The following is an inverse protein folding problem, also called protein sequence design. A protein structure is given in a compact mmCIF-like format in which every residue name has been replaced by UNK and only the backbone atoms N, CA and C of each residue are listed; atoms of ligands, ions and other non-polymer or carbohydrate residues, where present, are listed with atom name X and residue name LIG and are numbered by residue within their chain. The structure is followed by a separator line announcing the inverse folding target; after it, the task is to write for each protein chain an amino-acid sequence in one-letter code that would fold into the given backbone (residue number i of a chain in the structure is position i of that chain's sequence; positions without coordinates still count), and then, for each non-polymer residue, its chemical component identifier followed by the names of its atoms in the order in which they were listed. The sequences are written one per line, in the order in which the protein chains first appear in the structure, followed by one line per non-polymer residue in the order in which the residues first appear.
data_IF_179308807841
#
_entry.id   IF_179308807841
#
_cell.length_a   1.000
_cell.length_b   1.000
_cell.length_c   1.000
_cell.angle_alpha   90.00
_cell.angle_beta   90.00
_cell.angle_gamma   90.00
#
_symmetry.space_group_name_H-M   'P 1'
#
loop_
_entity.id
_entity.type
_entity.pdbx_description
1 polymer ?
#
# COMPACT_ATOMS: atom_id res chain seq x y z
N UNK A 1 -10.45 -6.66 -19.64
CA UNK A 1 -8.62 -7.98 -19.98
C UNK A 1 -8.66 -7.66 -18.32
N UNK A 2 -8.25 -9.11 -18.08
CA UNK A 2 -7.79 -9.46 -16.66
C UNK A 2 -5.79 -9.67 -16.37
N UNK A 3 -5.31 -9.45 -15.80
CA UNK A 3 -3.94 -9.71 -15.77
C UNK A 3 -3.88 -10.54 -14.03
N UNK A 4 -3.44 -11.49 -13.94
CA UNK A 4 -2.86 -12.20 -12.59
C UNK A 4 -1.75 -11.77 -12.07
N UNK A 5 -1.30 -11.89 -10.81
CA UNK A 5 0.09 -11.75 -10.33
C UNK A 5 0.22 -12.31 -9.09
N UNK A 6 1.09 -13.27 -9.42
CA UNK A 6 1.36 -14.68 -7.60
C UNK A 6 1.76 -13.16 -6.37
N UNK A 7 0.77 -13.83 -5.37
CA UNK A 7 0.96 -13.09 -3.98
C UNK A 7 1.85 -13.81 -2.66
N UNK A 8 2.61 -13.31 -2.33
CA UNK A 8 3.02 -13.80 -0.97
C UNK A 8 2.45 -13.76 -0.14
N UNK A 9 2.22 -14.53 1.14
CA UNK A 9 1.47 -13.62 2.18
C UNK A 9 2.04 -13.28 3.20
N UNK A 10 2.27 -11.89 3.98
CA UNK A 10 2.94 -11.69 5.40
C UNK A 10 2.75 -12.65 6.72
N UNK A 11 3.74 -12.41 7.32
CA UNK A 11 3.11 -13.33 9.21
C UNK A 11 1.61 -13.31 9.27
N UNK A 12 1.22 -12.04 9.48
CA UNK A 12 -0.06 -11.76 9.47
C UNK A 12 -1.30 -12.43 8.23
N UNK A 13 -1.20 -13.20 7.26
CA UNK A 13 -1.59 -13.32 6.40
C UNK A 13 -2.31 -12.52 5.13
N UNK A 14 -1.43 -11.29 5.33
CA UNK A 14 -2.18 -10.43 4.43
C UNK A 14 -1.58 -10.92 3.21
N UNK A 15 -2.61 -10.16 2.08
CA UNK A 15 -1.72 -10.19 0.81
C UNK A 15 -0.96 -9.27 0.43
N UNK A 16 0.36 -10.15 -0.26
CA UNK A 16 1.73 -9.40 -0.60
C UNK A 16 2.37 -9.34 -1.48
N UNK A 17 2.78 -8.61 -2.42
CA UNK A 17 3.39 -8.38 -3.89
C UNK A 17 4.40 -7.13 -3.38
N UNK A 18 5.43 -8.19 -4.44
CA UNK A 18 6.87 -7.69 -4.62
C UNK A 18 6.65 -6.81 -6.34
N UNK A 19 7.16 -5.53 -5.64
CA UNK A 19 8.00 -4.31 -7.10
C UNK A 19 8.91 -4.96 -7.84
N UNK A 20 9.28 -5.01 -8.99
CA UNK A 20 9.99 -5.89 -9.80
C UNK A 20 10.79 -5.10 -10.64
N UNK A 21 12.22 -5.43 -11.27
CA UNK A 21 12.27 -4.44 -12.92
C UNK A 21 13.33 -3.97 -12.71
N UNK A 22 13.59 -3.55 -13.99
CA UNK A 22 15.08 -2.95 -13.90
C UNK A 22 15.14 -2.56 -15.64
N UNK A 23 16.45 -2.07 -16.36
CA UNK A 23 17.07 -2.23 -17.80
C UNK A 23 17.47 -3.83 -17.72
N UNK A 24 17.43 -4.58 -18.89
CA UNK A 24 17.99 -5.36 -19.21
C UNK A 24 18.42 -5.21 -20.74
N UNK A 25 20.08 -4.17 -19.90
CA UNK A 25 21.00 -3.41 -20.94
C UNK A 25 20.29 -2.36 -21.45
N UNK A 26 20.94 -1.74 -22.17
CA UNK A 26 20.63 -0.24 -23.06
C UNK A 26 19.33 -0.18 -23.52
N UNK A 27 18.80 -1.30 -24.09
CA UNK A 27 17.63 -1.16 -24.85
C UNK A 27 16.62 -1.67 -24.32
N UNK A 28 16.22 -2.73 -23.46
CA UNK A 28 15.45 -3.50 -22.70
C UNK A 28 14.97 -3.53 -21.87
N UNK A 29 14.13 -3.33 -21.05
CA UNK A 29 13.38 -3.07 -19.50
C UNK A 29 12.38 -3.77 -19.52
N UNK A 30 11.94 -4.26 -18.52
CA UNK A 30 10.62 -4.20 -17.47
C UNK A 30 10.36 -3.87 -16.08
N UNK A 31 9.15 -3.01 -15.90
CA UNK A 31 9.33 -2.92 -14.43
C UNK A 31 7.66 -2.80 -14.19
N UNK A 32 7.28 -3.61 -13.03
CA UNK A 32 6.10 -3.22 -12.31
C UNK A 32 6.28 -2.78 -10.82
N UNK A 33 5.50 -1.50 -10.89
CA UNK A 33 5.69 -0.89 -9.86
C UNK A 33 3.85 -0.99 -8.95
N UNK A 34 3.85 -0.28 -7.56
CA UNK A 34 2.19 -0.47 -7.59
C UNK A 34 2.32 0.70 -6.70
N UNK A 35 0.88 1.50 -6.85
CA UNK A 35 0.40 3.14 -6.05
C UNK A 35 -0.85 2.66 -5.46
N UNK A 36 -1.28 3.56 -4.69
CA UNK A 36 -2.63 3.60 -3.91
C UNK A 36 -3.61 4.22 -5.15
N UNK A 37 -5.19 4.03 -5.13
CA UNK A 37 -6.39 4.26 -5.60
C UNK A 37 -6.00 5.93 -6.11
N UNK A 38 -4.96 6.68 -5.59
CA UNK A 38 -4.82 8.24 -5.93
C UNK A 38 -3.69 8.65 -6.92
N UNK A 39 -2.87 7.26 -7.13
CA UNK A 39 -1.67 7.29 -7.81
C UNK A 39 -0.66 7.76 -7.15
N UNK A 40 -0.90 7.48 -5.49
CA UNK A 40 0.17 8.15 -4.40
C UNK A 40 1.10 7.21 -4.34
N UNK A 41 2.36 7.17 -3.76
CA UNK A 41 3.15 6.11 -3.29
C UNK A 41 2.30 5.02 -2.07
N UNK A 42 3.35 3.97 -2.11
CA UNK A 42 2.66 3.34 -1.20
C UNK A 42 4.42 2.71 0.04
N UNK A 43 3.90 2.94 0.77
CA UNK A 43 4.46 2.05 2.19
C UNK A 43 5.08 1.06 2.12
N UNK A 44 6.44 1.07 1.81
CA UNK A 44 6.79 -0.80 1.45
C UNK A 44 6.86 -1.59 3.14
N UNK A 45 6.08 -2.21 2.87
CA UNK A 45 6.47 -2.83 4.09
C UNK A 45 7.38 -4.16 4.84
N UNK A 46 8.30 -4.27 3.57
CA UNK A 46 9.90 -4.67 3.80
C UNK A 46 10.26 -4.37 2.11
N UNK A 47 11.44 -4.33 2.54
CA UNK A 47 13.06 -3.93 2.00
C UNK A 47 13.82 -4.93 2.13
N UNK A 48 13.83 -6.11 0.91
CA UNK A 48 14.56 -7.45 0.61
C UNK A 48 16.78 -6.17 0.40
N UNK A 49 17.19 -6.90 1.10
CA UNK A 49 18.63 -6.68 0.57
C UNK A 49 19.40 -6.81 -0.86
N UNK A 50 19.80 -5.66 -1.42
CA UNK A 50 20.13 -5.94 -2.70
C UNK A 50 20.69 -7.11 -3.39
N UNK A 51 21.38 -8.08 -2.56
CA UNK A 51 21.39 -9.16 -3.06
C UNK A 51 20.06 -10.06 -3.01
N UNK A 52 19.23 -10.25 -2.48
CA UNK A 52 18.35 -10.68 -2.75
C UNK A 52 16.75 -10.51 -3.34
N UNK A 53 17.46 -8.62 -4.64
CA UNK A 53 16.58 -8.21 -5.45
C UNK A 53 16.20 -9.31 -6.59
N UNK A 54 16.68 -10.55 -7.29
CA UNK A 54 16.20 -11.20 -7.93
C UNK A 54 14.90 -12.23 -7.42
N UNK A 55 14.80 -12.51 -6.39
CA UNK A 55 14.12 -13.67 -5.61
C UNK A 55 12.91 -12.96 -5.24
N UNK A 56 13.03 -11.59 -4.09
CA UNK A 56 12.37 -11.06 -3.56
C UNK A 56 11.44 -9.52 -4.12
N UNK A 57 12.30 -9.41 -4.90
CA UNK A 57 12.10 -7.96 -5.40
C UNK A 57 12.34 -6.94 -5.09
N UNK A 58 12.27 -5.53 -5.24
CA UNK A 58 13.22 -4.31 -4.60
C UNK A 58 12.12 -3.75 -3.72
N UNK A 59 11.05 -3.45 -3.62
CA UNK A 59 10.09 -3.73 -2.23
C UNK A 59 8.91 -4.17 -2.24
N UNK A 60 8.33 -4.49 -1.19
CA UNK A 60 6.87 -5.58 -0.74
C UNK A 60 6.23 -4.72 -0.84
N UNK A 61 4.84 -5.07 -0.77
CA UNK A 61 3.74 -3.83 -0.38
C UNK A 61 3.04 -4.83 -0.13
N UNK A 62 1.65 -4.62 0.89
CA UNK A 62 0.33 -5.27 0.76
C UNK A 62 -0.37 -4.65 0.14
N UNK A 63 -1.09 -5.76 -0.43
CA UNK A 63 -2.20 -5.27 -1.84
C UNK A 63 -3.57 -5.06 -0.66
N UNK A 64 -4.16 -3.62 -1.20
CA UNK A 64 -5.63 -2.90 -0.48
C UNK A 64 -6.23 -2.82 -2.29
N UNK A 65 -7.59 -3.21 -1.54
CA UNK A 65 -8.79 -3.06 -2.86
C UNK A 65 -8.34 -1.83 -3.63
N UNK A 66 -8.38 -1.80 -4.76
CA UNK A 66 -8.31 -0.30 -6.18
C UNK A 66 -6.83 0.06 -6.05
N UNK A 67 -5.81 -0.90 -5.58
CA UNK A 67 -4.54 -0.43 -5.83
C UNK A 67 -4.46 -0.51 -7.42
N UNK A 68 -3.78 0.59 -8.04
CA UNK A 68 -2.74 0.42 -9.27
C UNK A 68 -1.48 -0.33 -9.37
N UNK A 69 -1.48 -1.21 -9.90
CA UNK A 69 -0.04 -1.80 -10.35
C UNK A 69 -0.08 -1.40 -12.21
N UNK A 70 1.31 -0.66 -12.44
CA UNK A 70 1.58 -0.21 -13.67
C UNK A 70 2.93 -0.65 -14.01
N UNK A 71 3.07 -1.79 -15.09
CA UNK A 71 3.87 -2.56 -15.92
C UNK A 71 3.97 -1.72 -17.22
N UNK A 72 5.46 -2.22 -17.33
CA UNK A 72 6.22 -1.47 -18.54
C UNK A 72 7.02 -2.27 -18.80
N UNK A 73 6.51 -2.64 -20.33
CA UNK A 73 7.55 -3.66 -21.14
C UNK A 73 8.20 -2.21 -22.28
N UNK A 74 9.46 -2.11 -21.84
CA UNK A 74 10.58 -1.89 -23.18
C UNK A 74 11.13 -2.74 -23.83
N UNK A 75 10.83 -2.10 -25.18
CA UNK A 75 11.62 -3.16 -26.32
C UNK A 75 12.70 -2.27 -27.08
N UNK A 76 13.44 -3.03 -27.62
CA UNK A 76 14.54 -2.54 -28.31
C UNK A 76 14.81 -1.37 -29.26
N UNK A 77 12.92 -0.90 -29.86
CA UNK A 77 13.14 0.27 -30.58
C UNK A 77 12.22 1.53 -29.60
N UNK A 78 12.82 1.80 -28.62
CA UNK A 78 12.72 2.43 -27.44
C UNK A 78 10.77 2.63 -27.52
N UNK A 79 10.09 1.84 -28.08
CA UNK A 79 8.35 1.83 -27.76
C UNK A 79 8.29 1.39 -26.52
N UNK A 80 7.62 1.54 -25.59
CA UNK A 80 7.26 1.68 -24.17
C UNK A 80 6.04 0.62 -24.68
N UNK A 81 5.60 -0.36 -24.00
CA UNK A 81 4.07 -0.80 -23.70
C UNK A 81 3.86 -0.68 -22.34
N UNK A 82 2.91 0.14 -21.92
CA UNK A 82 2.14 0.60 -20.46
C UNK A 82 0.88 0.18 -20.15
N UNK A 83 0.96 -0.86 -19.51
CA UNK A 83 -0.45 -1.10 -18.95
C UNK A 83 -0.59 -0.79 -17.56
N UNK A 84 -1.59 -0.54 -17.40
CA UNK A 84 -2.41 -0.10 -16.10
C UNK A 84 -3.33 -0.83 -15.73
N UNK A 85 -3.55 -1.52 -14.52
CA UNK A 85 -4.41 -2.53 -14.38
C UNK A 85 -4.89 -2.39 -12.34
N UNK A 86 -6.01 -2.43 -12.07
CA UNK A 86 -6.44 -2.25 -10.70
C UNK A 86 -7.01 -3.29 -10.08
N UNK A 87 -6.35 -3.58 -8.44
CA UNK A 87 -6.38 -4.95 -8.00
C UNK A 87 -8.39 -4.69 -7.70
N UNK A 88 -8.96 -5.51 -7.80
CA UNK A 88 -10.03 -6.22 -8.06
C UNK A 88 -10.83 -6.13 -6.27
N UNK A 89 -9.72 -6.75 -6.03
CA UNK A 89 -10.20 -7.30 -4.30
C UNK A 89 -9.68 -8.35 -4.26
N UNK A 90 -10.25 -9.64 -5.41
CA UNK A 90 -10.01 -10.49 -5.43
C UNK A 90 -8.51 -11.21 -5.43
N UNK A 91 -8.23 -12.44 -5.05
CA UNK A 91 -7.58 -13.62 -4.78
C UNK A 91 -7.89 -15.14 -5.33
N UNK A 92 -7.58 -15.40 -6.43
CA UNK A 92 -7.60 -16.93 -6.64
C UNK A 92 -7.39 -17.75 -5.96
N UNK A 93 -7.64 -19.02 -6.28
CA UNK A 93 -7.28 -20.62 -5.51
C UNK A 93 -5.88 -20.71 -5.79
N UNK A 94 -5.20 -19.95 -6.06
CA UNK A 94 -3.50 -20.81 -6.76
C UNK A 94 -2.53 -19.12 -6.30
N UNK A 95 -3.42 -18.32 -5.44
CA UNK A 95 -2.61 -17.18 -4.91
C UNK A 95 -2.23 -16.29 -5.47
N UNK A 96 -3.09 -16.03 -6.81
CA UNK A 96 -3.18 -14.67 -7.88
C UNK A 96 -3.56 -13.56 -7.40
N UNK A 97 -3.10 -12.52 -7.08
CA UNK A 97 -4.14 -11.04 -7.21
C UNK A 97 -4.47 -10.90 -8.53
N UNK A 98 -6.05 -10.51 -8.61
CA UNK A 98 -6.96 -10.36 -9.86
C UNK A 98 -6.56 -8.81 -9.97
N UNK A 99 -6.13 -8.45 -11.43
CA UNK A 99 -6.40 -6.95 -11.52
C UNK A 99 -6.74 -7.14 -12.78
N UNK A 100 -8.18 -5.81 -12.42
CA UNK A 100 -8.75 -5.72 -14.10
C UNK A 100 -7.72 -4.00 -14.91
N UNK A 101 -7.48 -4.38 -16.30
CA UNK A 101 -6.93 -4.02 -17.08
C UNK A 101 -7.61 -2.48 -17.07
N UNK A 102 -7.11 -1.03 -16.88
CA UNK A 102 -7.98 -0.14 -17.44
C UNK A 102 -7.18 0.99 -18.11
N UNK A 103 -6.20 0.85 -18.58
CA UNK A 103 -5.36 1.81 -19.63
C UNK A 103 -4.54 0.86 -20.07
N UNK A 104 -3.84 0.42 -21.66
CA UNK A 104 -2.77 0.35 -22.14
C UNK A 104 -1.91 1.43 -23.23
N UNK A 105 -1.12 1.59 -23.20
CA UNK A 105 -0.47 2.82 -23.69
C UNK A 105 0.46 1.80 -25.08
N UNK A 106 0.34 1.45 -26.68
CA UNK A 106 1.39 0.58 -26.95
C UNK A 106 1.67 1.75 -28.02
N UNK A 107 2.92 2.45 -28.60
CA UNK A 107 3.70 2.77 -28.84
C UNK A 107 2.90 4.47 -28.44
N UNK A 108 2.52 5.26 -29.47
CA UNK A 108 2.55 6.52 -29.10
C UNK A 108 1.16 6.63 -28.74
N UNK A 109 0.09 6.18 -28.71
CA UNK A 109 -1.44 5.79 -28.39
C UNK A 109 -1.71 5.08 -27.23
N UNK A 110 -2.42 5.86 -26.28
CA UNK A 110 -3.64 5.14 -25.50
C UNK A 110 -4.67 4.86 -26.23
N UNK A 111 -5.26 3.71 -25.45
CA UNK A 111 -6.70 3.15 -25.43
C UNK A 111 -7.92 4.34 -25.17
N UNK A 112 -7.63 4.52 -23.51
CA UNK A 112 -8.21 5.29 -22.88
C UNK A 112 -6.97 6.03 -22.31
N UNK A 113 -7.12 7.04 -21.81
CA UNK A 113 -5.91 8.35 -21.16
C UNK A 113 -6.17 7.98 -20.10
N UNK A 114 -4.99 7.52 -19.21
CA UNK A 114 -5.31 8.05 -17.69
C UNK A 114 -5.30 8.96 -17.29
N UNK A 115 -6.01 9.19 -16.42
CA UNK A 115 -6.01 9.80 -14.93
C UNK A 115 -5.02 10.90 -14.70
N UNK A 116 -4.61 12.02 -14.54
CA UNK A 116 -3.93 12.82 -14.30
C UNK A 116 -2.67 11.95 -13.27
N UNK A 117 -3.48 12.05 -12.31
CA UNK A 117 -2.86 12.03 -11.18
C UNK A 117 -2.24 10.60 -10.77
N UNK A 118 -2.00 9.59 -11.88
CA UNK A 118 -1.53 8.41 -12.21
C UNK A 118 -0.07 8.88 -12.82
N UNK A 119 0.13 9.88 -13.49
CA UNK A 119 1.35 10.21 -14.19
C UNK A 119 2.68 10.33 -13.86
N UNK A 120 2.34 11.03 -12.63
CA UNK A 120 3.94 10.45 -11.49
C UNK A 120 4.59 8.79 -11.14
N UNK A 121 3.48 8.09 -11.27
CA UNK A 121 3.66 6.49 -11.16
C UNK A 121 4.32 6.00 -12.13
N UNK A 122 3.65 6.79 -13.53
CA UNK A 122 3.85 5.99 -14.82
C UNK A 122 5.25 6.25 -15.05
N UNK A 123 5.00 7.53 -14.81
CA UNK A 123 7.12 8.84 -14.99
C UNK A 123 7.71 7.50 -14.34
N UNK A 124 7.63 7.16 -13.21
CA UNK A 124 8.38 6.73 -11.87
C UNK A 124 8.57 5.00 -12.36
N UNK A 125 7.38 4.41 -13.29
CA UNK A 125 7.93 3.16 -13.71
C UNK A 125 8.32 3.24 -15.06
N UNK A 126 8.40 3.94 -16.08
CA UNK A 126 9.05 4.25 -17.42
C UNK A 126 10.80 4.39 -17.14
N UNK A 127 10.94 5.76 -15.63
CA UNK A 127 12.12 5.61 -15.14
C UNK A 127 12.80 4.78 -14.75
N UNK A 128 12.53 3.41 -13.86
CA UNK A 128 12.48 2.24 -13.38
C UNK A 128 12.66 1.09 -14.29
N UNK A 129 12.10 1.11 -15.48
CA UNK A 129 12.35 0.51 -16.48
C UNK A 129 13.76 0.37 -17.41
N UNK A 130 14.40 1.70 -17.31
CA UNK A 130 15.32 2.40 -18.04
C UNK A 130 16.60 2.10 -17.10
N UNK A 131 16.71 1.92 -16.01
CA UNK A 131 17.85 2.17 -15.01
C UNK A 131 18.66 0.44 -14.64
N UNK A 132 19.81 0.66 -15.46
CA UNK A 132 20.99 -0.14 -15.60
C UNK A 132 20.92 -1.06 -14.01
N UNK A 133 21.57 -0.13 -13.12
CA UNK A 133 21.96 -0.47 -11.75
C UNK A 133 20.26 -0.47 -10.91
N UNK A 134 20.09 -1.44 -9.98
CA UNK A 134 19.51 -1.70 -9.53
C UNK A 134 19.20 -0.60 -8.15
N UNK A 135 19.25 0.28 -8.31
CA UNK A 135 18.92 1.67 -7.02
C UNK A 135 17.87 1.33 -6.38
N UNK A 136 17.96 1.34 -4.97
CA UNK A 136 17.03 1.43 -4.71
C UNK A 136 15.74 2.15 -4.79
N UNK A 137 14.94 1.06 -4.42
CA UNK A 137 13.49 1.39 -5.06
C UNK A 137 12.98 2.91 -5.05
N UNK A 138 12.90 4.19 -5.74
CA UNK A 138 12.58 5.51 -5.60
C UNK A 138 11.00 5.94 -5.82
N UNK A 139 9.98 4.76 -5.88
CA UNK A 139 8.62 4.79 -6.00
C UNK A 139 7.86 4.34 -4.75
N UNK A 140 8.82 4.14 -3.44
CA UNK A 140 7.86 3.90 -2.39
C UNK A 140 8.17 4.81 -1.17
N UNK A 141 7.05 4.79 -0.35
CA UNK A 141 7.60 5.96 1.34
C UNK A 141 8.36 4.49 2.09
N UNK A 142 9.56 4.80 2.81
CA UNK A 142 10.20 3.97 3.28
C UNK A 142 9.72 4.52 4.71
N UNK A 143 8.81 3.29 5.95
CA UNK A 143 8.36 3.43 7.21
C UNK A 143 9.58 3.73 7.45
N UNK A 144 9.33 5.45 8.15
CA UNK A 144 10.53 6.10 8.73
C UNK A 144 10.58 5.22 10.42
N UNK A 145 11.40 4.88 11.12
CA UNK A 145 11.35 4.56 12.93
C UNK A 145 10.97 5.97 13.00
N UNK A 146 10.14 5.41 13.92
CA UNK A 146 9.47 6.35 14.90
C UNK A 146 10.81 7.30 15.40
N UNK A 147 10.78 8.41 14.80
CA UNK A 147 11.63 9.48 15.17
C UNK A 147 10.97 9.50 16.51
N UNK A 148 12.71 9.38 17.45
CA UNK A 148 12.65 9.16 19.34
C UNK A 148 12.44 10.58 19.69
N UNK A 149 11.34 11.59 19.36
CA UNK A 149 11.51 13.24 19.37
C UNK A 149 12.34 13.36 20.85
N UNK A 150 12.78 14.45 21.04
CA UNK A 150 13.89 14.86 21.94
C UNK A 150 12.83 14.91 23.42
N UNK A 151 13.96 13.95 24.38
CA UNK A 151 12.85 13.87 25.42
C UNK A 151 12.14 14.70 25.71
N UNK A 152 10.64 14.67 26.16
CA UNK A 152 10.10 15.37 26.81
C UNK A 152 10.03 15.99 28.26
N UNK A 153 10.63 16.87 28.61
CA UNK A 153 10.82 16.92 30.42
C UNK A 153 9.50 16.87 30.79
N UNK A 154 10.01 15.89 31.92
CA UNK A 154 8.88 15.62 32.94
C UNK A 154 8.48 16.34 33.23
N UNK A 155 8.67 17.89 33.59
CA UNK A 155 7.99 19.12 34.19
C UNK A 155 6.80 19.78 32.78
N UNK A 156 6.97 19.11 31.73
CA UNK A 156 6.20 19.26 30.65
C UNK A 156 4.46 18.64 30.57
N UNK A 157 4.89 17.47 31.09
CA UNK A 157 3.84 16.58 31.38
C UNK A 157 2.87 16.72 32.42
N UNK A 158 3.52 17.34 33.69
CA UNK A 158 2.55 17.47 34.97
C UNK A 158 1.12 17.90 34.64
N UNK A 159 1.18 18.91 34.00
CA UNK A 159 0.05 20.28 33.31
C UNK A 159 -1.02 19.61 32.41
N UNK A 160 -0.64 18.48 31.58
CA UNK A 160 -1.69 18.03 30.57
C UNK A 160 -2.59 16.85 30.96
N UNK A 161 -3.87 17.14 30.58
CA UNK A 161 -4.60 15.89 30.56
C UNK A 161 -4.63 14.94 29.96
N UNK A 162 -4.76 13.72 31.17
CA UNK A 162 -4.32 12.16 30.43
C UNK A 162 -4.46 12.14 28.74
N UNK A 163 -5.22 12.34 28.13
CA UNK A 163 -5.74 12.31 26.55
C UNK A 163 -4.51 12.99 25.94
N UNK A 164 -4.10 13.66 26.24
CA UNK A 164 -3.28 14.51 25.71
C UNK A 164 -1.37 14.38 25.66
N UNK A 165 -1.42 14.00 26.10
CA UNK A 165 -0.18 13.20 26.56
C UNK A 165 0.23 12.17 25.53
N UNK A 166 -0.92 11.34 25.90
CA UNK A 166 -0.73 10.15 24.38
C UNK A 166 -0.79 10.26 23.13
N UNK A 167 -1.41 11.32 22.58
CA UNK A 167 -1.35 12.06 21.23
C UNK A 167 -0.28 12.17 20.41
N UNK A 168 0.85 12.80 21.14
CA UNK A 168 2.30 13.45 21.03
C UNK A 168 3.34 11.94 20.39
N UNK A 169 2.60 11.10 21.10
CA UNK A 169 4.11 9.79 21.05
C UNK A 169 3.57 9.03 19.67
N UNK A 170 2.81 9.32 19.02
CA UNK A 170 2.81 8.28 17.94
C UNK A 170 2.69 8.99 15.97
N UNK A 171 3.29 8.31 14.98
CA UNK A 171 3.90 8.47 14.12
C UNK A 171 3.02 8.95 13.20
N UNK A 172 2.88 10.18 12.49
CA UNK A 172 2.31 10.51 11.09
C UNK A 172 1.56 9.15 10.29
N UNK A 173 0.26 9.15 10.47
CA UNK A 173 -0.61 8.62 10.28
C UNK A 173 -1.38 7.21 10.53
N UNK A 174 -0.99 7.38 12.31
CA UNK A 174 -2.00 7.05 12.93
C UNK A 174 -3.68 7.86 13.20
N UNK A 175 -4.64 7.56 13.07
CA UNK A 175 -5.68 8.21 12.96
C UNK A 175 -6.45 7.10 14.64
N UNK A 176 -6.09 8.50 15.55
CA UNK A 176 -6.68 8.14 16.85
C UNK A 176 -8.01 8.21 17.08
N UNK A 177 -8.81 7.35 18.16
CA UNK A 177 -10.01 7.58 18.52
C UNK A 177 -9.89 9.37 19.48
N UNK A 178 -10.62 10.24 19.30
CA UNK A 178 -10.40 11.26 19.84
C UNK A 178 -11.31 11.17 21.15
N UNK A 179 -12.77 10.60 20.75
CA UNK A 179 -14.04 10.67 20.96
C UNK A 179 -14.45 9.35 21.35
N UNK A 180 -15.42 8.98 21.88
CA UNK A 180 -16.45 8.07 22.18
C UNK A 180 -17.73 8.15 22.83
N UNK A 181 -18.36 8.28 22.32
CA UNK A 181 -20.29 8.38 22.82
C UNK A 181 -20.89 7.58 22.32
N UNK A 182 -21.70 6.81 23.48
CA UNK A 182 -22.93 6.05 23.21
C UNK A 182 -23.86 6.64 23.07
N UNK A 183 -24.70 6.68 21.97
CA UNK A 183 -26.17 7.58 21.49
C UNK A 183 -27.13 6.80 21.64
N UNK A 184 -27.66 5.47 21.52
CA UNK A 184 -28.19 4.62 21.91
C UNK A 184 -27.60 2.99 22.88
N UNK A 185 -28.56 2.15 22.65
CA UNK A 185 -28.00 1.57 23.56
C UNK A 185 -27.21 0.27 22.65
N UNK A 186 -27.57 0.16 21.20
CA UNK A 186 -26.66 -0.44 20.73
C UNK A 186 -25.90 0.36 19.51
N UNK A 187 -25.74 1.48 19.44
CA UNK A 187 -25.07 3.24 18.74
C UNK A 187 -24.05 3.69 19.03
N UNK A 188 -23.12 3.41 18.92
CA UNK A 188 -21.74 4.58 19.37
C UNK A 188 -21.18 5.19 18.25
N UNK A 189 -20.64 6.26 18.55
CA UNK A 189 -20.29 7.66 17.62
C UNK A 189 -18.49 7.42 18.15
N UNK A 190 -17.59 7.42 17.16
CA UNK A 190 -16.61 7.38 17.21
C UNK A 190 -15.85 8.58 16.61
N UNK A 191 -15.22 9.53 17.54
CA UNK A 191 -14.32 10.58 16.74
C UNK A 191 -13.17 10.28 16.36
N UNK A 192 -12.56 10.65 15.49
CA UNK A 192 -11.38 10.66 15.32
C UNK A 192 -10.21 11.38 15.44
N UNK A 193 -9.07 11.70 15.49
CA UNK A 193 -8.21 12.75 15.72
C UNK A 193 -8.18 13.81 14.29
N UNK A 194 -8.59 13.09 13.01
CA UNK A 194 -8.61 13.61 11.87
C UNK A 194 -9.98 14.40 11.42
N UNK A 195 -10.85 14.16 12.56
CA UNK A 195 -12.27 14.66 12.29
C UNK A 195 -13.14 14.09 12.15
N UNK A 196 -12.55 12.92 11.55
CA UNK A 196 -14.04 11.69 10.60
C UNK A 196 -14.75 11.18 11.46
N UNK A 197 -16.14 11.28 11.54
CA UNK A 197 -16.54 10.63 12.24
C UNK A 197 -17.53 9.16 12.21
N UNK A 198 -16.80 8.00 12.89
CA UNK A 198 -17.86 6.77 12.57
C UNK A 198 -19.50 6.76 13.40
N UNK A 199 -19.95 5.80 12.99
CA UNK A 199 -20.93 5.74 13.68
C UNK A 199 -21.26 4.07 13.88
N UNK A 200 -20.91 3.11 14.80
CA UNK A 200 -20.94 1.79 14.80
C UNK A 200 -21.49 1.36 15.40
N UNK A 201 -22.23 0.14 15.06
CA UNK A 201 -24.08 -0.05 15.52
C UNK A 201 -23.05 -1.39 16.29
N UNK A 202 -23.94 -2.08 17.43
CA UNK A 202 -23.11 -3.28 18.09
C UNK A 202 -24.56 -3.82 17.95
N UNK A 203 -24.53 -5.03 16.60
CA UNK A 203 -25.81 -6.54 17.12
C UNK A 203 -25.01 -6.89 18.27
N UNK A 204 -26.13 -6.90 18.91
CA UNK A 204 -25.80 -7.88 19.49
C UNK A 204 -25.47 -9.34 18.95
N UNK A 205 -24.17 -10.11 19.77
CA UNK A 205 -23.72 -11.51 19.33
C UNK A 205 -24.09 -12.04 20.27
N UNK A 206 -25.52 -12.79 20.35
CA UNK A 206 -25.69 -13.93 21.23
C UNK A 206 -24.38 -14.72 21.67
N UNK A 207 -23.78 -15.93 22.72
CA UNK A 207 -22.63 -16.20 22.37
C UNK A 207 -23.09 -17.36 22.18
N UNK A 208 -23.16 -17.82 20.30
CA UNK A 208 -23.15 -19.24 20.08
C UNK A 208 -21.63 -20.17 20.79
N UNK A 209 -22.52 -20.84 21.72
CA UNK A 209 -21.50 -22.23 22.06
C UNK A 209 -19.90 -21.72 22.11
N UNK A 210 -19.45 -20.97 22.87
CA UNK A 210 -18.05 -21.53 23.30
C UNK A 210 -17.92 -22.41 24.22
N UNK A 211 -17.69 -23.66 23.53
CA UNK A 211 -17.18 -24.98 24.43
C UNK A 211 -16.10 -24.78 24.82
N UNK A 212 -16.24 -24.27 26.12
CA UNK A 212 -14.71 -23.82 26.83
C UNK A 212 -13.99 -25.46 26.47
N UNK A 213 -12.90 -25.61 25.78
CA UNK A 213 -11.99 -26.67 25.28
C UNK A 213 -11.19 -26.61 26.70
N UNK A 214 -11.33 -27.54 27.69
CA UNK A 214 -10.96 -27.67 29.00
C UNK A 214 -11.52 -29.07 30.33
N UNK A 215 -11.68 -29.93 29.94
CA UNK A 215 -11.82 -31.11 31.02
C UNK A 215 -11.05 -32.82 29.97
#
# INVERSE_FOLDING_TARGET
MEITIKVSRTKTNLPAVSETGGASGKTKGEARIFCRDNGSKKIATHIPKPDNFEVDGHAVFILQKYDYVILIERSRTTVYKVTIAQFTGDIDAEDNAVFAVRHIKQAKRWDVQPPEYLQPAIDAAVAKSSQEDIAEAIWFERKQPPVIGTPVPLSAIKNQAPVQAFAQQYVPGFVVIQDVRQKADDEISVCLTNGVQLCVYIKACTPRDYKSAGE
#
